data_IF_755216247655
#
_entry.id   IF_755216247655
#
_cell.length_a   1.000
_cell.length_b   1.000
_cell.length_c   1.000
_cell.angle_alpha   90.00
_cell.angle_beta   90.00
_cell.angle_gamma   90.00
#
_symmetry.space_group_name_H-M   'P 1'
#
loop_
_entity.id
_entity.type
_entity.pdbx_description
1 polymer ?
#
# COMPACT_ATOMS: atom_id res chain seq x y z
N UNK A 1 -58.33 41.50 34.30
CA UNK A 1 -57.67 40.87 34.88
C UNK A 1 -57.08 39.73 33.62
N UNK A 2 -55.46 39.34 33.63
CA UNK A 2 -55.35 38.64 32.08
C UNK A 2 -54.38 37.58 32.10
N UNK A 3 -53.87 36.75 32.55
CA UNK A 3 -52.98 36.30 32.48
C UNK A 3 -52.29 36.00 31.45
N UNK A 4 -50.66 35.92 31.02
CA UNK A 4 -50.58 35.95 30.02
C UNK A 4 -49.54 34.53 30.31
N UNK A 5 -49.66 33.72 29.43
CA UNK A 5 -48.11 32.17 29.77
C UNK A 5 -47.84 32.19 28.56
N UNK A 6 -46.16 32.22 29.26
CA UNK A 6 -45.07 32.72 28.19
C UNK A 6 -44.98 30.78 28.08
N UNK A 7 -44.91 30.92 26.50
CA UNK A 7 -44.68 29.53 25.99
C UNK A 7 -42.99 29.73 25.54
N UNK A 8 -42.64 28.86 26.79
CA UNK A 8 -40.83 28.67 26.59
C UNK A 8 -40.44 27.68 25.52
N UNK A 9 -40.14 27.87 24.31
CA UNK A 9 -39.61 27.25 23.14
C UNK A 9 -38.49 26.79 23.63
N UNK A 10 -38.54 25.24 23.65
CA UNK A 10 -36.82 24.57 24.04
C UNK A 10 -36.09 24.11 22.91
N UNK A 11 -35.41 24.88 22.32
CA UNK A 11 -35.04 24.26 20.76
C UNK A 11 -33.59 23.08 21.07
N UNK A 12 -33.99 22.18 20.70
CA UNK A 12 -32.89 20.46 20.96
C UNK A 12 -32.08 21.04 19.93
N UNK A 13 -31.13 21.15 20.18
CA UNK A 13 -29.61 21.03 19.29
C UNK A 13 -29.62 19.51 19.18
N UNK A 14 -29.81 19.08 18.00
CA UNK A 14 -29.45 17.61 17.33
C UNK A 14 -27.44 18.47 16.97
N UNK A 15 -26.72 17.96 18.00
CA UNK A 15 -25.33 17.68 17.40
C UNK A 15 -25.25 16.62 16.79
N UNK A 16 -24.93 17.06 15.80
CA UNK A 16 -24.36 15.82 14.71
C UNK A 16 -22.83 15.42 15.29
N UNK A 17 -22.70 14.41 15.80
CA UNK A 17 -21.45 13.82 16.05
C UNK A 17 -20.75 13.27 15.20
N UNK A 18 -19.97 13.81 14.47
CA UNK A 18 -19.21 13.61 13.06
C UNK A 18 -17.91 12.25 13.56
N UNK A 19 -18.73 11.25 13.72
CA UNK A 19 -17.43 10.13 14.21
C UNK A 19 -16.70 9.90 12.90
N UNK A 20 -15.58 10.94 13.15
CA UNK A 20 -14.56 10.87 12.53
C UNK A 20 -13.76 9.54 12.43
N UNK A 21 -14.56 8.26 11.76
CA UNK A 21 -13.48 6.77 12.01
C UNK A 21 -12.44 7.16 11.67
N UNK A 22 -11.17 5.98 12.20
CA UNK A 22 -9.63 6.42 11.71
C UNK A 22 -10.14 5.36 10.54
N UNK A 23 -9.96 6.24 8.80
CA UNK A 23 -10.23 5.12 7.92
C UNK A 23 -8.31 4.91 7.75
N UNK A 24 -8.73 3.38 8.31
CA UNK A 24 -7.42 2.38 7.76
C UNK A 24 -7.14 2.60 6.03
N UNK A 25 -5.91 2.27 5.80
CA UNK A 25 -5.28 2.22 4.95
C UNK A 25 -5.88 0.93 3.64
N UNK A 26 -6.33 0.42 4.25
CA UNK A 26 -7.15 -0.58 3.21
C UNK A 26 -8.47 -0.08 2.52
N UNK A 27 -8.93 -1.32 1.51
CA UNK A 27 -10.55 -0.62 1.20
C UNK A 27 -11.45 -0.90 2.15
N UNK A 28 -11.12 -0.97 3.54
CA UNK A 28 -12.33 -1.52 4.31
C UNK A 28 -13.37 -2.59 4.02
N UNK A 29 -14.97 -1.57 4.41
CA UNK A 29 -16.02 -2.78 3.76
C UNK A 29 -16.53 -2.79 2.72
N UNK A 30 -15.50 -2.69 1.28
CA UNK A 30 -15.74 -2.78 0.26
C UNK A 30 -16.18 -4.21 -0.17
N UNK A 31 -17.47 -4.33 -0.84
CA UNK A 31 -17.76 -5.75 -0.78
C UNK A 31 -17.21 -6.05 -2.29
N UNK A 32 -16.44 -7.94 -2.41
CA UNK A 32 -16.43 -7.65 -3.47
C UNK A 32 -18.06 -7.95 -4.72
N UNK A 33 -17.42 -7.53 -5.55
CA UNK A 33 -17.87 -6.86 -7.19
C UNK A 33 -18.22 -5.42 -6.57
N UNK A 34 -17.37 -4.46 -5.83
CA UNK A 34 -17.51 -3.26 -6.46
C UNK A 34 -16.59 -3.21 -7.70
N UNK A 35 -17.20 -2.00 -8.06
CA UNK A 35 -16.79 -1.28 -9.68
C UNK A 35 -15.07 -0.49 -9.28
N UNK A 36 -14.13 -0.51 -9.94
CA UNK A 36 -12.88 0.29 -10.04
C UNK A 36 -13.41 1.62 -9.65
N UNK A 37 -14.55 2.32 -9.95
CA UNK A 37 -14.82 3.58 -9.76
C UNK A 37 -14.78 4.09 -8.04
N UNK A 38 -15.51 2.63 -7.55
CA UNK A 38 -16.23 2.50 -6.17
C UNK A 38 -14.40 2.25 -5.14
N UNK A 39 -14.01 1.37 -5.98
CA UNK A 39 -12.38 1.62 -5.31
C UNK A 39 -12.06 2.65 -5.28
N UNK A 40 -11.77 3.09 -6.13
CA UNK A 40 -11.16 4.83 -6.76
C UNK A 40 -11.48 5.81 -5.24
N UNK A 41 -13.25 5.82 -5.36
CA UNK A 41 -13.76 6.52 -4.65
C UNK A 41 -12.96 6.29 -3.06
N UNK A 42 -13.05 4.73 -2.49
CA UNK A 42 -12.69 4.66 -1.29
C UNK A 42 -11.31 4.73 -1.16
N UNK A 43 -10.70 4.50 -1.82
CA UNK A 43 -8.99 4.52 -2.25
C UNK A 43 -8.55 5.60 -2.52
N UNK A 44 -8.75 6.10 -3.07
CA UNK A 44 -7.85 7.35 -4.07
C UNK A 44 -7.63 7.00 -4.63
N UNK A 45 -6.64 7.83 -6.08
CA UNK A 45 -5.46 7.26 -7.33
C UNK A 45 -5.04 5.66 -7.17
N UNK A 46 -5.15 4.92 -7.67
CA UNK A 46 -3.82 3.71 -7.80
C UNK A 46 -2.16 4.11 -7.88
N UNK A 47 -1.36 3.68 -7.18
CA UNK A 47 -0.14 4.59 -7.39
C UNK A 47 0.72 3.17 -8.22
N UNK A 48 -0.24 2.17 -8.88
CA UNK A 48 -0.18 1.64 -9.92
C UNK A 48 -1.11 0.77 -10.43
N UNK A 49 -1.18 -0.05 -11.45
CA UNK A 49 -2.04 -0.26 -12.53
C UNK A 49 -1.02 -1.65 -13.15
N UNK A 50 -1.02 -2.48 -12.59
CA UNK A 50 -0.43 -4.05 -13.49
C UNK A 50 -0.85 -5.17 -13.98
N UNK A 51 -0.89 -5.69 -15.13
CA UNK A 51 -1.13 -6.66 -15.80
C UNK A 51 -0.46 -7.96 -15.48
N UNK A 52 -0.95 -8.87 -15.31
CA UNK A 52 -0.84 -10.36 -14.55
C UNK A 52 -0.01 -11.07 -15.71
N UNK A 53 0.33 -12.66 -15.38
CA UNK A 53 0.95 -13.08 -16.57
C UNK A 53 -0.59 -14.11 -17.56
N UNK A 54 -1.62 -13.97 -16.14
CA UNK A 54 -3.13 -14.44 -17.14
C UNK A 54 -3.92 -13.11 -17.31
N UNK A 55 -3.09 -11.78 -17.89
CA UNK A 55 -4.19 -10.80 -18.19
C UNK A 55 -5.13 -10.43 -17.39
N UNK A 56 -5.29 -10.98 -15.82
CA UNK A 56 -5.74 -9.99 -14.98
C UNK A 56 -4.73 -8.92 -14.23
N UNK A 57 -5.50 -7.79 -14.01
CA UNK A 57 -5.80 -6.23 -13.89
C UNK A 57 -6.02 -6.61 -12.43
N UNK A 58 -4.70 -5.54 -11.67
CA UNK A 58 -4.52 -5.22 -10.30
C UNK A 58 -4.14 -3.55 -10.02
N UNK A 59 -4.69 -3.36 -9.32
CA UNK A 59 -4.65 -2.33 -8.55
C UNK A 59 -3.53 -1.68 -7.65
N UNK A 60 -2.88 -0.85 -7.57
CA UNK A 60 -1.80 -0.93 -6.96
C UNK A 60 -1.70 0.34 -5.52
N UNK A 61 -2.54 0.82 -4.42
CA UNK A 61 -2.08 1.29 -3.58
C UNK A 61 -1.42 1.33 -2.22
N UNK A 62 -0.03 2.09 -2.68
CA UNK A 62 1.18 2.32 -1.71
C UNK A 62 0.69 3.31 -0.46
N UNK A 63 0.46 2.91 0.40
CA UNK A 63 -0.08 3.30 1.54
C UNK A 63 1.16 3.48 3.00
N UNK A 64 0.64 4.77 3.64
CA UNK A 64 1.19 4.69 5.28
C UNK A 64 2.17 5.11 5.27
N UNK A 65 2.99 5.89 6.47
CA UNK A 65 3.91 6.63 6.74
C UNK A 65 5.22 5.39 5.97
N UNK A 66 6.16 6.25 5.09
CA UNK A 66 7.60 5.41 4.43
C UNK A 66 7.07 4.61 3.60
N UNK A 67 5.27 4.31 2.94
CA UNK A 67 5.58 3.11 2.37
C UNK A 67 5.34 1.78 2.56
N UNK A 68 4.88 1.88 3.84
CA UNK A 68 4.80 0.32 4.74
C UNK A 68 3.77 -0.95 4.59
N UNK A 69 2.81 0.05 3.86
CA UNK A 69 2.02 -0.72 3.00
C UNK A 69 1.53 -0.62 1.74
N UNK A 70 1.35 -1.82 1.23
CA UNK A 70 0.75 -1.62 -0.13
C UNK A 70 -0.32 -2.59 -0.07
N UNK A 71 -1.71 -1.98 -0.56
CA UNK A 71 -2.80 -3.08 -1.02
C UNK A 71 -3.09 -3.08 -2.83
N UNK A 72 -2.91 -4.20 -2.99
CA UNK A 72 -3.13 -5.18 -4.32
C UNK A 72 -4.53 -4.80 -4.13
N UNK A 73 -5.59 -4.50 -5.41
CA UNK A 73 -7.03 -4.68 -5.66
C UNK A 73 -7.06 -5.37 -7.16
N UNK A 74 -7.21 -6.66 -6.73
CA UNK A 74 -7.49 -7.78 -8.37
C UNK A 74 -8.73 -7.39 -8.93
N UNK A 75 -9.02 -6.97 -9.93
CA UNK A 75 -10.19 -6.92 -10.92
C UNK A 75 -10.17 -8.12 -11.92
N UNK A 76 -11.80 -8.08 -12.17
CA UNK A 76 -12.11 -8.96 -12.97
C UNK A 76 -12.36 -8.12 -14.48
N UNK A 77 -12.79 -9.44 -15.59
CA UNK A 77 -12.25 -8.73 -16.95
C UNK A 77 -13.79 -7.81 -17.43
N UNK A 78 -14.44 -7.30 -15.72
CA UNK A 78 -15.73 -6.02 -16.19
C UNK A 78 -14.99 -5.40 -15.22
N UNK A 79 -13.91 -5.29 -15.16
CA UNK A 79 -13.43 -4.25 -14.24
C UNK A 79 -14.06 -4.15 -12.67
N UNK A 80 -14.38 -4.89 -11.95
CA UNK A 80 -15.12 -5.29 -10.50
C UNK A 80 -13.80 -6.06 -9.78
N UNK A 81 -14.12 -5.77 -8.52
CA UNK A 81 -12.86 -5.85 -7.25
C UNK A 81 -13.35 -7.65 -6.77
N UNK A 82 -12.53 -8.27 -7.03
CA UNK A 82 -12.36 -10.09 -6.72
C UNK A 82 -12.12 -9.75 -5.67
N UNK A 83 -10.91 -9.10 -5.35
CA UNK A 83 -10.68 -9.62 -3.82
C UNK A 83 -9.69 -8.02 -3.46
N UNK A 84 -8.75 -8.23 -2.04
CA UNK A 84 -7.64 -6.80 -2.01
C UNK A 84 -6.58 -7.99 -1.33
N UNK A 85 -5.67 -7.17 -1.07
CA UNK A 85 -4.74 -8.06 -0.24
C UNK A 85 -3.61 -6.80 0.22
N UNK A 86 -2.86 -7.12 1.41
CA UNK A 86 -1.99 -6.29 1.71
C UNK A 86 -0.63 -7.14 1.19
N UNK A 87 0.32 -6.61 0.49
CA UNK A 87 1.52 -7.78 -0.01
C UNK A 87 2.72 -7.60 0.52
N UNK A 88 2.70 -6.36 1.25
CA UNK A 88 4.01 -6.21 2.11
C UNK A 88 4.25 -6.93 3.34
N UNK A 89 4.57 -7.91 3.07
CA UNK A 89 4.25 -9.32 4.38
C UNK A 89 5.51 -10.06 3.92
N UNK A 90 6.00 -10.72 5.25
CA UNK A 90 7.09 -11.64 4.94
C UNK A 90 6.75 -13.35 3.83
N UNK A 91 5.66 -13.59 3.85
CA UNK A 91 4.91 -14.50 2.83
C UNK A 91 4.99 -14.06 1.56
N UNK A 92 4.52 -12.49 1.25
CA UNK A 92 4.73 -12.45 -0.25
C UNK A 92 6.27 -12.31 -0.32
N UNK A 93 6.86 -11.80 0.32
CA UNK A 93 8.26 -11.76 -0.24
C UNK A 93 8.92 -12.92 -0.22
N UNK A 94 9.01 -13.75 0.70
CA UNK A 94 9.62 -15.26 0.41
C UNK A 94 8.96 -15.99 -1.12
N UNK A 95 7.98 -15.64 -1.77
CA UNK A 95 7.34 -15.82 -2.31
C UNK A 95 8.14 -15.55 -3.81
N UNK A 96 8.99 -14.18 -3.60
CA UNK A 96 9.45 -14.00 -5.05
C UNK A 96 10.84 -14.88 -5.55
N UNK A 97 10.56 -15.21 -6.74
CA UNK A 97 11.73 -16.10 -7.17
C UNK A 97 12.64 -15.54 -7.93
N UNK A 98 13.99 -15.78 -7.60
CA UNK A 98 14.32 -15.52 -8.41
C UNK A 98 14.47 -16.21 -9.78
N UNK A 99 15.44 -14.74 -10.99
CA UNK A 99 14.59 -15.26 -12.45
C UNK A 99 13.43 -14.50 -12.61
N UNK A 100 12.44 -14.11 -11.54
CA UNK A 100 11.68 -13.40 -12.01
C UNK A 100 11.56 -12.13 -12.44
N UNK A 101 10.85 -11.79 -13.55
CA UNK A 101 10.74 -10.31 -14.24
C UNK A 101 10.36 -8.89 -13.66
N UNK A 102 11.20 -8.03 -13.85
CA UNK A 102 10.48 -6.37 -12.91
C UNK A 102 8.92 -6.22 -12.82
N UNK A 103 8.21 -6.56 -13.99
CA UNK A 103 7.04 -6.88 -13.84
C UNK A 103 6.25 -7.62 -13.16
N UNK A 104 6.96 -8.78 -12.93
CA UNK A 104 6.52 -10.21 -12.12
C UNK A 104 6.43 -9.33 -10.70
N UNK A 105 7.40 -8.51 -10.35
CA UNK A 105 7.84 -8.12 -9.04
C UNK A 105 6.93 -7.01 -9.08
N UNK A 106 6.54 -6.02 -9.36
CA UNK A 106 5.90 -5.05 -9.42
C UNK A 106 4.09 -5.40 -9.29
N UNK A 107 3.87 -6.99 -10.29
CA UNK A 107 2.47 -7.03 -10.26
C UNK A 107 2.47 -8.07 -8.20
N UNK A 108 3.38 -8.31 -8.04
CA UNK A 108 3.20 -8.81 -6.68
C UNK A 108 3.09 -8.52 -5.24
N UNK A 109 4.31 -7.04 -5.62
CA UNK A 109 4.41 -6.17 -4.42
C UNK A 109 4.15 -4.76 -4.78
N UNK A 110 3.97 -4.73 -5.68
CA UNK A 110 3.97 -2.98 -5.92
C UNK A 110 5.28 -2.29 -6.04
N UNK A 111 5.25 -0.90 -6.40
CA UNK A 111 6.49 -0.35 -6.41
C UNK A 111 7.31 0.32 -4.90
N UNK A 112 8.32 -0.43 -4.94
CA UNK A 112 9.68 -0.43 -3.38
C UNK A 112 9.49 1.02 -3.41
N UNK A 113 10.01 1.06 -1.99
CA UNK A 113 10.13 2.36 -1.08
C UNK A 113 11.52 2.78 -1.64
N UNK A 114 12.37 2.61 -2.05
CA UNK A 114 13.36 3.07 -2.48
C UNK A 114 14.35 2.21 -3.78
N UNK A 115 15.06 2.90 -4.27
CA UNK A 115 15.77 2.00 -5.45
C UNK A 115 17.03 2.67 -5.22
N UNK A 116 18.00 2.21 -5.50
CA UNK A 116 19.61 1.82 -5.50
C UNK A 116 19.75 1.13 -6.55
N UNK A 117 20.70 2.62 -7.08
CA UNK A 117 21.76 1.53 -8.35
C UNK A 117 23.14 1.44 -8.02
N UNK A 118 23.91 -0.12 -8.14
CA UNK A 118 24.79 -0.04 -8.20
C UNK A 118 25.54 -0.64 -9.81
N UNK A 119 25.96 0.48 -10.33
CA UNK A 119 26.49 0.45 -11.87
C UNK A 119 27.53 -1.08 -12.09
N UNK A 120 28.81 -0.39 -10.88
CA UNK A 120 29.43 -1.85 -11.31
C UNK A 120 29.29 -3.35 -10.97
N UNK A 121 28.20 -3.74 -10.72
CA UNK A 121 27.67 -4.61 -10.71
C UNK A 121 26.62 -5.21 -11.91
N UNK A 122 26.16 -3.51 -12.28
CA UNK A 122 24.96 -3.83 -13.15
C UNK A 122 23.66 -4.69 -12.76
N UNK A 123 23.72 -3.62 -11.63
CA UNK A 123 22.33 -4.16 -10.42
C UNK A 123 21.98 -2.84 -10.14
N UNK A 124 20.11 -3.19 -10.06
CA UNK A 124 19.39 -2.19 -8.91
C UNK A 124 18.78 -3.13 -8.03
N UNK A 125 18.88 -2.68 -6.89
CA UNK A 125 18.22 -2.88 -5.23
C UNK A 125 16.79 -1.89 -5.28
N UNK A 126 15.67 -3.05 -4.85
CA UNK A 126 14.84 -2.63 -4.72
C UNK A 126 14.33 -2.56 -3.36
N UNK A 127 14.40 -1.63 -2.12
CA UNK A 127 13.99 -1.70 -1.31
C UNK A 127 12.57 -2.00 -0.75
N UNK A 128 11.93 -2.43 -0.13
CA UNK A 128 10.59 -2.67 0.60
C UNK A 128 10.48 -2.27 1.47
N UNK A 129 9.75 -1.56 2.52
CA UNK A 129 9.97 -1.05 4.03
C UNK A 129 7.89 -1.80 3.92
N UNK A 130 7.87 -2.56 5.40
CA UNK A 130 7.04 -3.19 5.70
C UNK A 130 7.18 -2.89 7.16
N UNK A 131 5.65 -3.30 7.96
CA UNK A 131 5.23 -3.49 9.05
C UNK A 131 6.36 -5.03 10.10
N UNK A 132 7.80 -4.28 10.47
CA UNK A 132 8.88 -5.40 10.98
C UNK A 132 9.15 -5.08 12.31
N UNK A 133 8.96 -5.77 13.39
CA UNK A 133 9.24 -5.84 14.85
C UNK A 133 10.96 -5.19 15.01
N UNK A 134 11.74 -5.77 13.96
CA UNK A 134 12.86 -5.86 13.69
C UNK A 134 13.98 -4.58 13.20
N UNK A 135 12.91 -3.89 12.53
CA UNK A 135 13.33 -2.58 11.68
C UNK A 135 14.16 -3.81 10.50
N UNK A 136 13.68 -4.24 9.85
CA UNK A 136 14.12 -4.88 8.41
C UNK A 136 13.34 -4.24 7.58
N UNK A 137 13.96 -4.20 6.13
CA UNK A 137 13.35 -3.77 4.91
C UNK A 137 13.55 -5.68 4.23
N UNK A 138 12.92 -5.88 3.20
CA UNK A 138 13.07 -6.53 1.87
C UNK A 138 13.75 -6.30 0.85
N UNK A 139 14.67 -6.74 0.27
CA UNK A 139 15.09 -6.34 -0.94
C UNK A 139 15.04 -7.44 -1.96
N UNK A 140 14.93 -6.93 -3.02
CA UNK A 140 15.27 -7.65 -4.71
C UNK A 140 16.26 -6.73 -4.88
N UNK A 141 17.61 -7.95 -5.66
CA UNK A 141 18.41 -7.57 -6.68
C UNK A 141 17.78 -7.98 -7.94
N UNK A 142 17.92 -6.64 -9.06
CA UNK A 142 17.87 -7.13 -10.15
C UNK A 142 18.49 -6.71 -10.96
N UNK A 143 19.10 -7.28 -11.96
CA UNK A 143 19.92 -7.28 -13.15
C UNK A 143 19.59 -6.41 -14.34
N UNK A 144 20.30 -5.27 -14.44
CA UNK A 144 19.69 -4.24 -15.19
C UNK A 144 19.53 -4.75 -16.72
N UNK A 145 20.67 -5.70 -17.12
CA UNK A 145 20.16 -5.60 -18.65
C UNK A 145 19.08 -6.70 -18.67
N UNK A 146 19.01 -7.64 -18.21
CA UNK A 146 18.27 -8.96 -18.39
C UNK A 146 16.81 -8.37 -17.57
N UNK A 147 16.77 -7.57 -16.77
CA UNK A 147 15.29 -7.04 -15.95
C UNK A 147 14.64 -8.19 -15.05
N UNK A 148 15.99 -8.90 -14.35
CA UNK A 148 15.61 -10.40 -14.13
C UNK A 148 16.22 -10.18 -12.28
N UNK A 149 15.12 -10.99 -11.57
CA UNK A 149 15.71 -10.98 -9.97
C UNK A 149 17.13 -11.97 -10.01
N UNK A 150 17.49 -11.61 -9.05
CA UNK A 150 19.20 -12.35 -8.81
C UNK A 150 19.14 -12.64 -7.79
N UNK A 151 18.84 -11.91 -6.86
CA UNK A 151 18.45 -12.73 -5.45
C UNK A 151 17.55 -11.80 -4.64
N UNK A 152 16.58 -12.22 -3.29
CA UNK A 152 16.53 -11.38 -2.55
C UNK A 152 16.77 -11.44 -1.33
N UNK A 153 16.79 -10.23 -0.16
CA UNK A 153 17.04 -11.15 0.97
C UNK A 153 16.46 -9.88 2.07
N UNK A 154 16.89 -9.68 3.25
CA UNK A 154 16.62 -8.92 4.44
C UNK A 154 17.60 -8.23 4.60
N UNK A 155 17.82 -6.64 4.75
CA UNK A 155 18.54 -5.88 5.62
C UNK A 155 17.89 -5.09 6.50
N UNK A 156 18.95 -4.28 7.24
CA UNK A 156 18.72 -3.11 8.36
C UNK A 156 17.83 -2.06 7.64
N UNK A 157 16.65 -1.36 7.96
CA UNK A 157 16.20 -0.29 7.26
C UNK A 157 16.88 0.83 8.22
N UNK A 158 17.59 1.78 7.06
CA UNK A 158 18.82 2.53 7.23
C UNK A 158 17.98 3.36 8.14
N UNK A 159 16.58 3.68 8.29
CA UNK A 159 15.77 4.78 8.68
C UNK A 159 15.67 4.35 10.28
N UNK A 160 15.84 3.01 10.77
CA UNK A 160 16.15 2.41 12.09
C UNK A 160 17.17 2.97 12.58
N UNK A 161 18.74 3.55 12.09
CA UNK A 161 19.97 3.46 12.35
C UNK A 161 19.70 5.11 12.82
N UNK A 162 18.73 5.72 13.74
CA UNK A 162 18.83 6.81 14.02
C UNK A 162 19.26 7.59 15.22
N UNK A 163 20.38 7.01 15.83
CA UNK A 163 21.06 7.39 16.39
C UNK A 163 22.78 7.64 15.74
N UNK A 164 22.72 7.46 14.75
CA UNK A 164 24.24 8.00 14.18
C UNK A 164 23.80 9.60 13.69
N UNK A 165 23.67 10.49 15.35
CA UNK A 165 24.81 11.89 15.06
C UNK A 165 26.19 11.95 14.15
N UNK A 166 25.65 12.20 13.06
CA UNK A 166 26.95 12.78 12.06
C UNK A 166 27.90 13.34 12.88
N UNK A 167 29.23 13.28 13.07
CA UNK A 167 30.22 13.88 13.73
C UNK A 167 30.63 15.43 12.58
N UNK A 168 30.14 16.27 12.95
CA UNK A 168 30.52 17.69 12.50
C UNK A 168 31.78 17.75 11.82
#
# INVERSE_FOLDING_TARGET
MTSIQGLKAAALGAGVLLLAGCAGYGPGPLASGASEAEVVARMGVPTGDHVGPDGQRRLEFARGPYGRHTYMVDLDGQGRMRSWEQVLTENHFNAVPVGASRAEVLYSLGRPSEVISIPRRNELVWSYRYESPFCQWFQVSLDRTSDKVTSTGYGVDPLCDGDKEFPD
#
